data_IF_750838282345
#
_entry.id   IF_750838282345
#
_cell.length_a   1.000
_cell.length_b   1.000
_cell.length_c   1.000
_cell.angle_alpha   90.00
_cell.angle_beta   90.00
_cell.angle_gamma   90.00
#
_symmetry.space_group_name_H-M   'P 1'
#
loop_
_entity.id
_entity.type
_entity.pdbx_description
1 polymer ?
#
# COMPACT_ATOMS: atom_id res chain seq x y z
N UNK A 1 8.40 -7.60 -11.28
CA UNK A 1 6.86 -6.61 -11.08
C UNK A 1 6.83 -5.94 -9.78
N UNK A 2 6.34 -7.37 -9.26
CA UNK A 2 6.02 -7.19 -6.83
C UNK A 2 6.94 -6.04 -6.48
N UNK A 3 8.24 -5.93 -6.87
CA UNK A 3 9.35 -5.44 -6.04
C UNK A 3 9.23 -3.96 -7.02
N UNK A 4 9.10 -3.45 -8.17
CA UNK A 4 8.60 -2.31 -8.72
C UNK A 4 7.58 -1.71 -8.46
N UNK A 5 6.75 -2.22 -8.20
CA UNK A 5 5.56 -1.63 -7.52
C UNK A 5 5.59 -1.29 -5.94
N UNK A 6 6.19 -2.22 -5.52
CA UNK A 6 6.12 -1.80 -4.18
C UNK A 6 7.25 -0.82 -3.91
N UNK A 7 8.32 -0.38 -4.48
CA UNK A 7 9.37 0.77 -4.88
C UNK A 7 8.37 1.97 -5.63
N UNK A 8 7.67 1.79 -6.36
CA UNK A 8 7.03 3.24 -7.19
C UNK A 8 5.98 3.48 -5.20
N UNK A 9 5.29 2.50 -4.79
CA UNK A 9 4.17 3.10 -4.06
C UNK A 9 5.22 3.38 -2.68
N UNK A 10 6.23 2.91 -1.82
CA UNK A 10 6.50 3.63 -0.96
C UNK A 10 7.50 4.92 -1.33
N UNK A 11 8.07 5.37 -2.91
CA UNK A 11 8.16 6.36 -2.92
C UNK A 11 7.04 7.38 -3.44
N UNK A 12 6.18 7.22 -3.51
CA UNK A 12 4.85 8.35 -3.37
C UNK A 12 4.54 8.20 -2.51
N UNK A 13 4.32 7.09 -1.29
CA UNK A 13 3.80 7.65 0.50
C UNK A 13 5.12 8.66 0.54
N UNK A 14 6.46 8.36 0.38
CA UNK A 14 7.09 10.05 0.77
C UNK A 14 6.88 11.14 0.23
N UNK A 15 6.99 11.25 -1.05
CA UNK A 15 6.73 12.31 -1.45
C UNK A 15 5.39 12.55 -1.33
N UNK A 16 4.08 12.17 -1.39
CA UNK A 16 2.69 12.74 -0.53
C UNK A 16 2.81 12.78 0.99
N UNK A 17 3.95 12.42 1.58
CA UNK A 17 4.11 12.66 2.81
C UNK A 17 4.82 14.19 3.02
N UNK A 18 5.54 14.00 1.80
CA UNK A 18 5.89 15.94 2.20
C UNK A 18 5.22 16.60 1.68
N UNK A 19 4.49 16.40 0.52
CA UNK A 19 3.43 17.28 -0.07
C UNK A 19 2.51 17.89 1.01
N UNK A 20 1.64 16.60 2.19
CA UNK A 20 1.10 16.58 3.39
C UNK A 20 1.82 17.84 3.85
N UNK A 21 2.75 17.53 4.49
CA UNK A 21 4.00 18.58 5.33
C UNK A 21 3.94 19.60 4.94
N UNK A 22 4.03 19.92 3.80
CA UNK A 22 4.07 21.80 3.17
C UNK A 22 2.55 22.17 3.12
N UNK A 23 1.49 21.07 3.14
CA UNK A 23 0.14 21.94 2.99
C UNK A 23 -0.05 22.11 4.48
N UNK A 24 -0.06 21.34 5.11
CA UNK A 24 -0.69 21.14 6.70
C UNK A 24 0.11 21.81 7.68
N UNK A 25 1.89 21.91 7.57
CA UNK A 25 2.85 22.13 8.42
C UNK A 25 2.89 21.71 9.35
N UNK A 26 1.96 20.24 9.94
CA UNK A 26 2.55 19.83 11.05
C UNK A 26 2.29 18.10 10.51
N UNK A 27 3.46 17.64 10.99
CA UNK A 27 4.40 16.26 10.79
C UNK A 27 3.29 14.92 10.89
N UNK A 28 3.08 15.07 12.34
CA UNK A 28 2.16 13.80 12.91
C UNK A 28 0.35 14.17 12.49
N UNK A 29 0.48 15.23 12.35
CA UNK A 29 -1.49 14.81 11.80
C UNK A 29 -1.10 14.28 10.19
N UNK A 30 -0.04 15.49 9.34
CA UNK A 30 -0.16 14.77 7.86
C UNK A 30 0.01 13.32 8.15
N UNK A 31 0.73 12.43 9.05
CA UNK A 31 1.44 10.81 8.84
C UNK A 31 0.21 10.33 9.16
N UNK A 32 -0.70 11.28 10.08
CA UNK A 32 -1.90 10.50 10.38
C UNK A 32 -3.05 10.27 9.43
N UNK A 33 -3.19 11.76 9.08
CA UNK A 33 -4.28 11.39 7.40
C UNK A 33 -3.29 10.50 6.38
N UNK A 34 -2.36 10.76 6.03
CA UNK A 34 -1.55 10.26 4.62
C UNK A 34 -1.63 8.29 5.38
N UNK A 35 -1.01 7.90 6.36
CA UNK A 35 -1.74 6.67 6.82
C UNK A 35 -2.92 6.01 6.89
N UNK A 36 -3.99 6.68 7.33
CA UNK A 36 -5.27 6.93 7.55
C UNK A 36 -6.41 6.57 6.24
N UNK A 37 -5.83 7.58 4.95
CA UNK A 37 -5.86 7.94 3.39
C UNK A 37 -5.29 6.56 2.88
N UNK A 38 -4.18 6.25 2.91
CA UNK A 38 -3.50 5.27 2.37
C UNK A 38 -4.35 3.49 2.68
N UNK A 39 -4.64 3.41 3.78
CA UNK A 39 -4.57 2.13 4.54
C UNK A 39 -6.18 2.04 4.02
N UNK A 40 -7.08 3.47 4.24
CA UNK A 40 -8.57 3.15 3.97
C UNK A 40 -9.09 2.77 2.42
N UNK A 41 -8.28 3.91 1.50
CA UNK A 41 -8.11 3.42 -0.01
C UNK A 41 -7.50 1.75 -0.04
N UNK A 42 -6.45 1.21 0.62
CA UNK A 42 -6.27 0.03 -0.01
C UNK A 42 -7.35 -1.34 0.29
N UNK A 43 -7.68 -1.21 1.80
CA UNK A 43 -9.11 -1.53 1.80
C UNK A 43 -10.14 -1.47 1.11
N UNK A 44 -10.38 -0.37 0.79
CA UNK A 44 -11.26 0.06 -0.37
C UNK A 44 -11.31 -0.85 -1.67
N UNK A 45 -10.14 -0.38 -2.09
CA UNK A 45 -9.22 -1.09 -3.29
C UNK A 45 -9.55 -2.59 -3.38
N UNK A 46 -9.29 -2.93 -1.84
CA UNK A 46 -9.36 -4.61 -2.19
C UNK A 46 -10.64 -5.50 -2.19
N UNK A 47 -11.71 -4.52 -1.51
CA UNK A 47 -12.88 -4.72 -1.46
C UNK A 47 -13.69 -4.56 -2.93
N UNK A 48 -13.44 -3.60 -3.18
CA UNK A 48 -14.24 -3.04 -4.70
C UNK A 48 -13.39 -3.97 -5.81
N UNK A 49 -12.75 -4.24 -6.24
CA UNK A 49 -12.21 -5.11 -7.38
C UNK A 49 -12.54 -6.24 -7.44
N UNK A 50 -12.90 -7.06 -6.77
CA UNK A 50 -13.90 -8.77 -7.18
C UNK A 50 -14.89 -8.53 -7.08
N UNK A 51 -15.63 -7.30 -6.84
CA UNK A 51 -16.98 -6.63 -7.22
C UNK A 51 -17.49 -6.58 -8.71
N UNK A 52 -16.56 -5.00 -8.96
CA UNK A 52 -16.28 -4.47 -10.01
C UNK A 52 -15.75 -4.99 -11.84
N UNK A 53 -14.71 -5.54 -11.28
CA UNK A 53 -13.81 -6.35 -12.39
C UNK A 53 -14.55 -8.13 -12.18
N UNK A 54 -14.79 -8.43 -13.43
CA UNK A 54 -15.27 -10.06 -13.96
C UNK A 54 -14.05 -10.84 -13.53
N UNK A 55 -14.50 -12.38 -13.42
CA UNK A 55 -13.32 -12.83 -13.54
C UNK A 55 -12.62 -13.60 -14.47
N UNK A 56 -13.95 -13.61 -15.17
CA UNK A 56 -13.23 -13.38 -17.04
C UNK A 56 -12.08 -12.79 -17.71
N UNK A 57 -11.67 -11.64 -16.75
CA UNK A 57 -10.89 -10.53 -17.39
C UNK A 57 -9.07 -11.26 -16.90
N UNK A 58 -8.51 -11.00 -18.08
CA UNK A 58 -6.77 -11.43 -17.77
C UNK A 58 -6.46 -10.87 -17.01
N UNK A 59 -5.77 -11.50 -15.42
CA UNK A 59 -5.25 -10.93 -14.14
C UNK A 59 -4.05 -9.62 -14.51
N UNK A 60 -3.23 -10.17 -15.02
CA UNK A 60 -1.85 -9.35 -15.53
C UNK A 60 -2.71 -8.50 -16.73
N UNK A 61 -3.48 -8.19 -17.08
CA UNK A 61 -4.24 -6.73 -17.80
C UNK A 61 -4.95 -6.26 -16.90
N UNK A 62 -5.51 -7.12 -15.79
CA UNK A 62 -6.56 -6.02 -14.72
C UNK A 62 -5.23 -4.76 -13.90
N UNK A 63 -4.14 -5.86 -13.64
CA UNK A 63 -2.93 -5.56 -13.01
C UNK A 63 -2.05 -3.99 -13.77
N UNK A 64 -2.09 -4.69 -15.06
CA UNK A 64 -1.11 -3.68 -15.97
C UNK A 64 -1.81 -2.26 -16.41
N UNK A 65 -3.60 -2.15 -16.01
CA UNK A 65 -4.09 -1.39 -15.96
C UNK A 65 -4.55 -0.42 -14.40
N UNK A 66 -4.17 -1.42 -13.30
CA UNK A 66 -3.87 -0.39 -12.11
C UNK A 66 -2.61 0.10 -11.92
N UNK A 67 -1.77 -0.54 -12.57
CA UNK A 67 0.01 0.34 -12.31
C UNK A 67 -0.21 1.86 -13.13
N UNK A 68 -0.81 1.59 -14.57
CA UNK A 68 -0.42 2.55 -15.19
C UNK A 68 -1.67 3.71 -14.64
N UNK A 69 -2.76 3.13 -14.38
CA UNK A 69 -3.46 4.43 -13.40
C UNK A 69 -2.95 4.50 -12.47
N UNK A 70 -2.29 4.09 -11.61
CA UNK A 70 -1.96 4.52 -10.56
C UNK A 70 -0.40 5.49 -10.73
N UNK A 71 0.50 5.43 -12.08
CA UNK A 71 1.46 6.34 -12.91
C UNK A 71 0.28 7.98 -13.25
N UNK A 72 -0.57 7.32 -13.99
CA UNK A 72 -1.50 8.56 -14.15
C UNK A 72 -2.14 9.49 -13.61
N UNK A 73 -2.75 9.01 -12.30
CA UNK A 73 -3.51 9.82 -11.20
C UNK A 73 -2.21 10.52 -10.16
N UNK A 74 -0.95 9.84 -10.39
CA UNK A 74 0.08 10.64 -9.51
C UNK A 74 0.77 11.57 -10.20
N UNK A 75 0.76 11.70 -11.67
CA UNK A 75 1.05 12.87 -12.78
C UNK A 75 -0.32 14.11 -12.16
N UNK A 76 -1.61 13.65 -12.26
CA UNK A 76 -2.35 14.73 -11.72
C UNK A 76 -2.63 15.08 -10.82
N UNK A 77 -2.42 14.29 -9.66
CA UNK A 77 -2.13 14.84 -8.69
C UNK A 77 -0.57 15.79 -8.50
N UNK A 78 0.19 15.47 -9.19
CA UNK A 78 1.30 16.63 -9.41
C UNK A 78 1.12 17.88 -9.50
N UNK A 79 0.25 17.70 -10.97
CA UNK A 79 -0.10 18.99 -11.82
C UNK A 79 -1.21 19.59 -11.25
N UNK A 80 -2.05 18.98 -10.12
CA UNK A 80 -3.05 19.29 -9.66
C UNK A 80 -2.57 20.45 -8.51
N UNK A 81 -1.55 20.12 -7.73
CA UNK A 81 -0.76 20.58 -6.67
C UNK A 81 -0.88 22.40 -6.69
N UNK A 82 -0.20 22.87 -8.16
CA UNK A 82 -0.30 24.11 -7.87
C UNK A 82 -1.80 24.84 -7.69
N UNK A 83 -2.21 24.39 -8.71
CA UNK A 83 -4.03 24.56 -8.07
C UNK A 83 -4.84 24.81 -7.26
N UNK A 84 -4.41 23.63 -6.41
CA UNK A 84 -4.95 23.56 -4.96
C UNK A 84 -4.31 24.62 -4.21
N UNK A 85 -3.32 24.76 -4.42
CA UNK A 85 -2.35 25.84 -3.51
C UNK A 85 -2.85 27.43 -3.74
N UNK A 86 -3.43 27.34 -5.01
CA UNK A 86 -3.80 28.99 -5.50
C UNK A 86 -5.04 29.22 -4.75
N UNK A 87 -5.74 28.26 -5.04
CA UNK A 87 -7.26 28.49 -4.55
C UNK A 87 -7.30 28.44 -2.47
N UNK A 88 -6.46 27.79 -2.52
CA UNK A 88 -6.15 27.88 -1.02
C UNK A 88 -5.65 28.92 -0.49
N UNK A 89 -4.44 29.64 -1.50
CA UNK A 89 -4.22 31.70 -0.72
C UNK A 89 -5.64 32.43 -0.93
N UNK A 90 -6.64 32.49 -1.63
CA UNK A 90 -7.31 32.48 -2.11
C UNK A 90 -8.55 32.30 -1.00
N UNK A 91 -8.51 31.62 0.24
CA UNK A 91 -9.52 31.09 0.58
C UNK A 91 -8.93 30.68 2.32
N UNK A 92 -7.92 31.12 2.55
CA UNK A 92 -6.52 30.99 3.56
C UNK A 92 -6.88 31.65 5.07
N UNK A 93 -8.18 30.88 5.51
CA UNK A 93 -8.26 31.39 7.18
C UNK A 93 -7.84 30.75 7.97
N UNK A 94 -6.77 31.24 9.05
CA UNK A 94 -6.50 30.65 10.11
C UNK A 94 -7.01 29.42 11.20
N UNK A 95 -6.55 28.58 11.54
CA UNK A 95 -7.24 27.81 12.51
C UNK A 95 -7.82 26.56 11.82
N UNK A 96 -8.38 25.15 13.23
CA UNK A 96 -8.77 24.18 13.07
C UNK A 96 -9.21 23.45 11.58
N UNK A 97 -10.50 24.63 11.71
CA UNK A 97 -11.16 24.45 9.99
C UNK A 97 -10.36 24.14 9.05
N UNK A 98 -9.33 24.77 8.95
CA UNK A 98 -8.37 24.92 7.56
C UNK A 98 -7.51 23.74 7.39
N UNK A 99 -7.00 22.94 8.93
CA UNK A 99 -6.48 22.01 8.74
C UNK A 99 -7.38 21.15 7.96
N UNK A 100 -8.45 21.10 8.90
CA UNK A 100 -9.58 19.56 8.24
C UNK A 100 -10.26 20.06 7.07
N UNK A 101 -10.22 21.18 6.38
CA UNK A 101 -10.42 21.25 5.01
C UNK A 101 -8.82 20.75 4.25
N UNK A 102 -7.73 20.93 4.17
CA UNK A 102 -6.78 20.75 4.23
C UNK A 102 -6.76 18.63 3.78
N UNK A 103 -6.76 18.59 5.18
CA UNK A 103 -7.12 16.95 5.33
C UNK A 103 -7.55 16.07 4.18
N UNK A 104 -9.40 16.49 4.53
CA UNK A 104 -10.18 16.13 3.67
C UNK A 104 -9.92 16.51 2.06
N UNK A 105 -9.34 17.62 1.29
CA UNK A 105 -8.87 17.61 0.14
C UNK A 105 -7.88 16.89 0.01
N UNK A 106 -7.39 16.89 0.19
CA UNK A 106 -5.23 15.85 0.48
C UNK A 106 -6.16 14.21 0.44
N UNK A 107 -7.20 13.83 1.28
CA UNK A 107 -7.47 12.46 1.29
C UNK A 107 -8.38 12.51 0.42
N UNK A 108 -9.18 13.21 -0.28
CA UNK A 108 -10.03 12.86 -1.81
C UNK A 108 -8.70 12.95 -2.76
N UNK A 109 -8.02 13.42 -2.62
CA UNK A 109 -7.00 13.09 -4.16
C UNK A 109 -6.36 11.65 -3.81
N UNK A 110 -5.63 11.80 -2.59
CA UNK A 110 -5.33 10.59 -2.21
C UNK A 110 -5.73 9.22 -2.57
N UNK A 111 -7.51 9.45 -1.92
CA UNK A 111 -8.61 8.28 -2.38
C UNK A 111 -7.87 7.49 -3.42
N UNK A 112 -8.04 7.50 -4.65
CA UNK A 112 -7.92 7.24 -6.08
C UNK A 112 -6.85 6.35 -6.16
N UNK A 113 -5.24 6.82 -6.23
CA UNK A 113 -4.40 6.22 -6.05
C UNK A 113 -4.02 4.80 -5.28
N UNK A 114 -4.54 5.15 -4.07
CA UNK A 114 -4.59 4.34 -2.58
C UNK A 114 -5.54 3.14 -2.95
N UNK A 115 -6.68 3.63 -3.47
CA UNK A 115 -7.43 2.43 -4.03
C UNK A 115 -7.12 1.28 -5.04
N UNK A 116 -6.68 1.79 -5.88
CA UNK A 116 -6.00 1.27 -7.40
C UNK A 116 -4.35 0.39 -6.15
N UNK A 117 -3.83 1.06 -5.52
CA UNK A 117 -2.80 0.50 -5.24
C UNK A 117 -3.23 -0.67 -4.38
N UNK A 118 -4.43 -0.99 -3.46
CA UNK A 118 -4.94 -1.88 -3.00
C UNK A 118 -5.46 -3.01 -3.68
N UNK A 119 -6.01 -2.82 -4.70
CA UNK A 119 -6.61 -3.62 -5.57
C UNK A 119 -5.26 -4.61 -6.48
N UNK A 120 -4.09 -3.90 -6.28
CA UNK A 120 -3.24 -4.85 -6.99
C UNK A 120 -2.95 -6.16 -6.57
N UNK A 121 -2.79 -6.78 -5.08
CA UNK A 121 -2.81 -7.66 -4.78
C UNK A 121 -4.29 -8.84 -5.11
N UNK A 122 -5.26 -8.46 -5.16
CA UNK A 122 -6.66 -8.79 -5.29
C UNK A 122 -6.14 -9.85 -6.32
N UNK A 123 -6.11 -8.28 -7.46
CA UNK A 123 -6.35 -8.65 -9.27
C UNK A 123 -5.13 -9.61 -9.20
N UNK A 124 -3.90 -9.83 -8.75
CA UNK A 124 -2.70 -11.17 -9.20
C UNK A 124 -2.90 -12.55 -8.69
N UNK A 125 -4.00 -12.18 -7.13
CA UNK A 125 -4.57 -13.78 -6.60
C UNK A 125 -5.43 -14.05 -6.85
N UNK A 126 -5.81 -13.89 -8.10
CA UNK A 126 -6.56 -14.67 -8.89
C UNK A 126 -6.19 -15.54 -10.10
N UNK A 127 -4.81 -15.29 -10.17
CA UNK A 127 -3.79 -15.89 -10.84
C UNK A 127 -3.32 -17.64 -10.30
N UNK A 128 -3.72 -17.37 -8.75
CA UNK A 128 -2.88 -18.73 -8.52
C UNK A 128 -4.13 -19.12 -7.38
N UNK A 129 -3.72 -20.29 -7.57
CA UNK A 129 -4.68 -21.25 -7.24
C UNK A 129 -4.51 -21.46 -5.78
N UNK A 130 -5.87 -21.59 -5.06
CA UNK A 130 -6.18 -21.52 -4.13
C UNK A 130 -5.63 -22.89 -2.85
N UNK A 131 -4.85 -23.20 -3.72
CA UNK A 131 -3.65 -24.56 -3.31
C UNK A 131 -2.24 -24.15 -2.09
N UNK A 132 -1.87 -25.13 -1.42
CA UNK A 132 -0.88 -24.48 -0.38
C UNK A 132 0.55 -24.56 -1.54
N UNK A 133 1.01 -24.57 -2.71
CA UNK A 133 1.76 -23.91 -3.44
C UNK A 133 1.47 -22.57 -3.76
N UNK A 134 0.58 -22.43 -4.11
CA UNK A 134 0.16 -21.34 -4.40
C UNK A 134 -0.62 -20.05 -3.68
N UNK A 135 -0.90 -20.43 -1.77
CA UNK A 135 -0.47 -19.46 -1.31
C UNK A 135 0.63 -19.01 -1.19
N UNK A 136 1.63 -20.10 -0.98
CA UNK A 136 3.45 -19.76 -0.49
C UNK A 136 3.59 -18.79 -1.93
N UNK A 137 3.39 -18.39 -3.16
CA UNK A 137 3.68 -18.12 -4.47
C UNK A 137 3.16 -17.02 -4.09
N UNK A 138 2.24 -16.56 -3.52
CA UNK A 138 1.25 -15.38 -3.39
C UNK A 138 1.82 -14.37 -1.99
N UNK A 139 2.53 -15.37 -1.06
CA UNK A 139 3.49 -15.15 0.23
C UNK A 139 4.84 -14.22 -0.67
N UNK A 140 5.43 -15.09 -1.93
CA UNK A 140 6.54 -14.31 -2.57
C UNK A 140 6.17 -13.49 -3.07
N UNK A 141 5.30 -13.06 -3.81
CA UNK A 141 4.69 -12.14 -4.37
C UNK A 141 4.50 -10.83 -3.31
N UNK A 142 4.12 -11.22 -2.08
CA UNK A 142 3.98 -10.17 -1.27
C UNK A 142 5.10 -9.67 -0.48
N UNK A 143 6.18 -11.12 -0.20
CA UNK A 143 7.50 -10.33 0.36
C UNK A 143 8.37 -10.03 -0.60
N UNK A 144 8.20 -9.95 -2.06
CA UNK A 144 9.08 -9.07 -2.96
C UNK A 144 8.56 -7.28 -2.95
N UNK A 145 7.44 -7.67 -2.75
CA UNK A 145 6.59 -6.08 -2.82
C UNK A 145 7.38 -4.87 -1.78
N UNK A 146 7.05 -6.04 -0.43
CA UNK A 146 7.82 -5.01 0.78
C UNK A 146 8.91 -5.04 0.78
N UNK A 147 9.92 -6.25 0.07
CA UNK A 147 11.90 -5.89 -0.27
C UNK A 147 11.30 -4.44 -1.56
N UNK A 148 11.02 -4.45 -2.22
CA UNK A 148 10.45 -3.50 -3.20
C UNK A 148 10.03 -2.14 -2.32
N UNK A 149 9.42 -2.43 -1.43
CA UNK A 149 9.19 -0.57 -0.59
C UNK A 149 10.31 -0.47 -0.14
N UNK A 150 11.11 -1.71 1.27
CA UNK A 150 12.54 -0.86 1.88
C UNK A 150 12.77 -0.33 0.63
N UNK A 151 13.56 -0.70 -0.32
CA UNK A 151 14.38 0.18 -1.51
C UNK A 151 13.64 1.35 -1.94
N UNK A 152 12.37 1.48 -2.09
CA UNK A 152 11.74 2.25 -3.05
C UNK A 152 12.04 3.77 -1.45
N UNK A 153 11.97 2.91 0.03
CA UNK A 153 11.53 3.89 1.11
C UNK A 153 13.29 4.96 1.24
N UNK A 154 14.06 4.13 0.77
CA UNK A 154 15.78 4.40 1.25
C UNK A 154 15.72 5.59 -0.60
N UNK A 155 15.47 4.87 -1.22
CA UNK A 155 15.92 5.35 -2.34
C UNK A 155 15.39 6.73 -2.39
N UNK A 156 13.62 6.85 -2.44
CA UNK A 156 12.82 8.37 -2.18
C UNK A 156 13.70 8.94 -1.16
N UNK A 157 13.63 8.52 0.41
CA UNK A 157 14.34 9.80 1.29
C UNK A 157 15.63 10.14 1.53
N UNK A 158 16.14 9.41 1.11
CA UNK A 158 17.93 9.37 1.08
C UNK A 158 18.43 9.96 -0.13
N UNK A 159 17.89 9.64 -1.55
CA UNK A 159 18.61 9.74 -2.62
C UNK A 159 17.49 10.82 -3.93
N UNK A 160 16.78 10.32 -4.25
CA UNK A 160 15.99 11.50 -4.89
C UNK A 160 15.53 12.60 -3.89
N UNK A 161 14.79 12.66 -2.79
CA UNK A 161 14.13 13.80 -2.71
C UNK A 161 15.43 14.56 -1.52
N UNK A 162 16.70 14.27 -1.55
CA UNK A 162 17.80 15.15 -1.47
C UNK A 162 18.71 15.85 -2.16
N UNK A 163 18.77 14.59 -3.76
CA UNK A 163 19.34 15.70 -4.82
C UNK A 163 18.34 16.01 -5.89
N UNK A 164 17.39 16.03 -5.42
CA UNK A 164 16.30 16.44 -6.46
C UNK A 164 14.58 16.64 -6.20
N UNK A 165 13.95 17.39 -6.38
CA UNK A 165 12.71 17.42 -6.06
C UNK A 165 11.57 16.57 -6.17
N UNK A 166 10.08 16.62 -5.27
CA UNK A 166 9.77 16.29 -5.30
C UNK A 166 8.38 15.94 -6.96
N UNK A 167 9.00 16.60 -7.77
CA UNK A 167 8.37 16.54 -9.17
C UNK A 167 9.39 15.12 -9.92
N UNK A 168 10.58 14.90 -9.57
CA UNK A 168 11.63 14.02 -10.26
C UNK A 168 11.36 12.89 -9.40
N UNK A 169 10.99 13.02 -8.48
CA UNK A 169 10.64 11.82 -8.07
C UNK A 169 9.18 10.79 -8.28
N UNK A 170 8.52 11.62 -8.34
CA UNK A 170 7.33 11.19 -8.48
C UNK A 170 7.21 11.06 -9.95
N UNK A 171 8.11 11.44 -10.72
CA UNK A 171 8.27 10.88 -12.18
C UNK A 171 9.19 9.65 -12.36
N UNK A 172 10.17 9.75 -11.54
CA UNK A 172 11.03 8.31 -11.30
C UNK A 172 9.58 7.27 -11.18
N UNK A 173 9.14 7.32 -9.61
CA UNK A 173 8.29 6.24 -9.78
C UNK A 173 7.07 6.01 -10.82
N UNK A 174 6.41 6.83 -11.67
CA UNK A 174 5.42 6.95 -12.63
C UNK A 174 6.51 5.74 -13.76
N UNK A 175 7.64 5.99 -13.64
CA UNK A 175 8.79 5.28 -14.64
C UNK A 175 8.37 3.77 -14.15
N UNK A 176 8.44 3.69 -13.07
CA UNK A 176 8.62 2.38 -12.26
C UNK A 176 7.23 2.05 -12.66
N UNK A 177 5.95 2.35 -12.56
CA UNK A 177 4.75 1.87 -12.56
C UNK A 177 4.30 1.49 -14.04
N UNK A 178 5.23 2.77 -15.05
CA UNK A 178 5.12 2.25 -16.80
C UNK A 178 5.45 1.04 -17.01
N UNK A 179 7.08 0.76 -16.40
CA UNK A 179 7.49 -0.20 -16.49
C UNK A 179 7.02 -1.69 -16.38
N UNK A 180 6.61 -1.29 -15.05
CA UNK A 180 5.82 -2.95 -14.52
C UNK A 180 4.43 -2.95 -15.62
N UNK A 181 3.72 -1.89 -15.51
CA UNK A 181 2.60 -2.42 -16.34
C UNK A 181 2.55 -2.65 -17.40
N UNK A 182 3.80 -2.18 -18.55
CA UNK A 182 4.35 -2.24 -19.60
C UNK A 182 4.76 -4.21 -19.90
N UNK A 183 5.63 -4.71 -19.01
CA UNK A 183 6.16 -5.82 -18.78
C UNK A 183 4.64 -6.81 -18.56
N UNK A 184 3.35 -6.01 -17.37
CA UNK A 184 2.47 -6.60 -16.97
C UNK A 184 1.64 -7.08 -18.08
N UNK A 185 1.60 -6.32 -19.48
CA UNK A 185 0.96 -6.52 -20.75
C UNK A 185 1.51 -7.42 -21.47
N UNK A 186 2.86 -7.27 -21.73
CA UNK A 186 3.75 -8.42 -22.28
C UNK A 186 3.40 -9.60 -21.82
N UNK A 187 3.69 -9.79 -20.47
CA UNK A 187 3.28 -11.32 -20.34
C UNK A 187 1.95 -11.54 -20.07
N UNK A 188 0.76 -10.54 -20.16
CA UNK A 188 -0.65 -10.97 -20.32
C UNK A 188 -0.85 -11.43 -22.18
N UNK A 189 -0.07 -10.90 -22.66
CA UNK A 189 0.00 -11.39 -24.29
C UNK A 189 0.31 -12.73 -24.49
N UNK A 190 1.33 -12.98 -23.56
CA UNK A 190 2.30 -14.63 -24.04
C UNK A 190 1.34 -15.63 -23.12
N UNK A 191 0.92 -15.26 -21.96
CA UNK A 191 0.20 -16.45 -20.99
C UNK A 191 -1.44 -16.92 -21.66
N UNK A 192 -1.36 -18.55 -22.02
CA UNK A 192 -2.77 -18.90 -22.24
C UNK A 192 -3.83 -18.73 -20.60
N UNK A 193 -4.63 -17.52 -20.49
CA UNK A 193 -5.41 -17.77 -19.37
C UNK A 193 -6.55 -18.62 -19.74
N UNK A 194 -6.38 -19.80 -19.49
CA UNK A 194 -7.87 -20.58 -19.36
C UNK A 194 -8.83 -20.17 -18.14
N UNK A 195 -10.05 -19.86 -18.55
CA UNK A 195 -10.88 -19.17 -17.84
C UNK A 195 -11.38 -19.94 -16.71
N UNK A 196 -11.30 -19.00 -15.70
CA UNK A 196 -11.21 -19.51 -14.35
C UNK A 196 -13.48 -20.41 -14.18
N UNK A 197 -13.56 -20.06 -15.26
CA UNK A 197 -15.26 -19.89 -15.31
C UNK A 197 -15.89 -21.24 -15.75
N UNK A 198 -14.37 -22.33 -16.00
CA UNK A 198 -14.73 -23.60 -16.55
C UNK A 198 -14.39 -24.70 -15.11
N UNK A 199 -13.90 -23.67 -14.15
CA UNK A 199 -13.87 -24.71 -12.87
C UNK A 199 -14.79 -24.34 -11.57
N UNK A 200 -15.71 -23.71 -12.10
CA UNK A 200 -16.64 -23.24 -10.67
C UNK A 200 -18.20 -23.99 -11.31
N UNK A 201 -18.50 -25.48 -11.00
CA UNK A 201 -20.14 -25.74 -11.21
C UNK A 201 -20.33 -26.30 -10.07
N UNK A 202 -20.05 -25.88 -9.04
CA UNK A 202 -20.64 -26.05 -7.75
C UNK A 202 -20.57 -24.80 -6.88
N UNK A 203 -21.37 -23.78 -6.10
CA UNK A 203 -21.24 -22.70 -5.49
C UNK A 203 -20.85 -23.41 -3.79
N UNK A 204 -19.68 -23.88 -4.19
CA UNK A 204 -19.31 -24.05 -2.43
C UNK A 204 -19.46 -23.01 -1.82
N UNK A 205 -20.90 -22.96 -0.92
CA UNK A 205 -21.03 -22.12 0.14
C UNK A 205 -20.21 -22.68 0.91
N UNK A 206 -18.86 -21.35 1.04
CA UNK A 206 -17.76 -21.01 1.82
C UNK A 206 -18.86 -20.46 3.54
N UNK A 207 -18.60 -22.22 3.61
CA UNK A 207 -19.45 -22.08 5.23
C UNK A 207 -17.95 -21.20 6.42
N UNK A 208 -18.37 -19.92 6.35
CA UNK A 208 -18.27 -19.31 7.96
C UNK A 208 -18.04 -19.88 8.90
N UNK A 209 -16.37 -20.37 9.03
CA UNK A 209 -16.48 -20.81 10.73
C UNK A 209 -17.49 -20.45 11.15
N UNK A 210 -17.86 -20.86 12.31
CA UNK A 210 -18.38 -20.52 13.39
C UNK A 210 -17.68 -19.95 14.32
N UNK A 211 -17.47 -18.46 14.68
CA UNK A 211 -15.99 -18.15 15.39
C UNK A 211 -15.39 -17.28 14.27
N UNK A 212 -15.39 -16.86 13.11
CA UNK A 212 -14.32 -16.65 12.31
C UNK A 212 -14.12 -14.58 12.37
N UNK A 213 -15.21 -14.24 12.66
CA UNK A 213 -15.08 -13.15 13.58
C UNK A 213 -14.04 -12.35 14.43
N UNK A 214 -13.97 -13.16 15.50
CA UNK A 214 -12.75 -13.09 16.36
C UNK A 214 -11.60 -12.85 15.74
N UNK A 215 -11.04 -13.46 14.78
CA UNK A 215 -9.73 -13.72 13.80
C UNK A 215 -9.94 -12.49 13.17
N UNK A 216 -11.37 -11.80 12.63
CA UNK A 216 -10.97 -10.42 11.95
C UNK A 216 -10.69 -9.09 12.59
N UNK A 217 -11.34 -9.56 14.17
CA UNK A 217 -10.79 -8.42 15.08
C UNK A 217 -9.48 -8.50 15.43
N UNK A 218 -9.05 -10.02 15.71
CA UNK A 218 -7.35 -9.94 16.03
C UNK A 218 -6.39 -9.39 14.90
N UNK A 219 -7.09 -9.49 13.75
CA UNK A 219 -6.14 -8.56 12.33
C UNK A 219 -6.42 -7.63 12.61
N UNK A 220 -7.39 -7.23 12.44
CA UNK A 220 -8.07 -5.53 12.50
C UNK A 220 -7.32 -4.81 14.15
N UNK A 221 -7.57 -5.21 15.43
CA UNK A 221 -6.74 -4.67 15.92
C UNK A 221 -5.08 -4.81 16.01
N UNK A 222 -4.34 -6.00 15.18
CA UNK A 222 -3.24 -6.20 15.10
C UNK A 222 -2.32 -4.94 14.35
N UNK A 223 -3.82 -4.85 13.23
CA UNK A 223 -3.10 -3.31 12.44
C UNK A 223 -2.96 -2.58 12.90
N UNK A 224 -4.26 -2.01 13.50
CA UNK A 224 -4.71 -0.96 13.94
C UNK A 224 -3.06 -0.46 15.19
N UNK A 225 -2.76 -1.33 16.16
CA UNK A 225 -1.32 -1.08 17.10
C UNK A 225 0.01 -1.18 16.13
N UNK A 226 -0.06 -1.96 15.39
CA UNK A 226 0.94 -1.83 14.21
C UNK A 226 1.17 -0.22 13.29
N UNK A 227 0.01 0.30 12.87
CA UNK A 227 0.06 1.27 12.38
C UNK A 227 0.14 2.63 13.45
N UNK A 228 -0.62 2.27 14.38
CA UNK A 228 -0.42 3.42 15.90
C UNK A 228 0.80 3.48 16.28
N UNK A 229 1.40 2.33 16.70
CA UNK A 229 3.09 2.23 17.08
C UNK A 229 3.83 3.04 16.47
N UNK A 230 3.60 2.72 14.52
CA UNK A 230 4.55 3.57 13.28
C UNK A 230 4.02 5.36 13.76
N UNK A 231 3.08 5.65 13.65
CA UNK A 231 3.08 6.54 13.85
C UNK A 231 3.49 7.42 15.19
N UNK A 232 3.51 6.76 16.25
CA UNK A 232 3.78 7.14 18.02
C UNK A 232 5.43 6.99 18.12
N UNK A 233 6.17 5.92 17.02
CA UNK A 233 7.59 5.93 17.20
C UNK A 233 7.87 7.01 15.85
N UNK A 234 7.31 7.46 14.92
CA UNK A 234 7.50 8.43 14.08
C UNK A 234 7.24 10.11 14.32
N UNK A 235 6.87 10.43 15.36
CA UNK A 235 6.55 11.32 16.56
C UNK A 235 7.58 11.19 17.38
N UNK A 236 8.01 10.47 18.36
CA UNK A 236 9.04 10.44 18.94
C UNK A 236 10.38 10.55 18.23
N UNK A 237 10.80 9.56 17.74
CA UNK A 237 11.95 9.58 16.60
C UNK A 237 12.06 10.86 15.92
N UNK A 238 11.17 11.89 15.32
CA UNK A 238 11.02 13.13 14.92
C UNK A 238 11.51 14.23 15.63
N UNK A 239 11.24 13.66 17.12
CA UNK A 239 11.64 15.43 17.95
C UNK A 239 13.00 14.92 18.70
N UNK A 240 13.52 13.13 18.08
CA UNK A 240 14.95 13.07 18.84
C UNK A 240 16.12 13.41 17.77
N UNK A 241 15.60 13.19 15.96
CA UNK A 241 16.21 12.89 14.69
C UNK A 241 15.91 14.60 14.25
N UNK A 242 15.00 15.09 14.56
CA UNK A 242 14.12 16.50 13.27
C UNK A 242 13.40 15.58 12.65
N UNK A 243 12.25 16.08 12.73
CA UNK A 243 10.83 16.03 11.92
C UNK A 243 11.59 15.80 10.49
N UNK A 244 12.42 15.11 9.81
CA UNK A 244 12.73 15.39 8.50
C UNK A 244 12.11 13.87 7.44
N UNK A 245 12.13 14.04 6.36
CA UNK A 245 11.97 13.62 5.48
C UNK A 245 12.93 11.91 5.47
N UNK A 246 14.00 12.22 5.95
CA UNK A 246 15.28 11.24 6.12
C UNK A 246 14.69 9.96 7.48
N UNK A 247 14.17 11.08 8.42
CA UNK A 247 13.95 10.06 9.67
C UNK A 247 12.50 10.03 9.40
N UNK A 248 11.21 9.59 8.76
CA UNK A 248 10.52 9.43 8.14
C UNK A 248 10.49 7.86 7.50
N UNK A 249 11.80 8.08 6.37
CA UNK A 249 11.87 7.42 5.02
C UNK A 249 12.68 5.72 6.28
N UNK A 250 13.76 6.18 7.11
CA UNK A 250 14.34 5.46 7.72
C UNK A 250 13.32 4.40 8.60
N UNK A 251 12.10 5.16 9.27
CA UNK A 251 11.04 4.61 10.17
C UNK A 251 10.69 3.58 9.36
N UNK A 252 9.95 3.75 8.04
CA UNK A 252 9.32 3.13 7.11
C UNK A 252 10.31 2.08 7.20
N UNK A 253 11.57 2.64 6.22
CA UNK A 253 12.36 0.64 5.95
C UNK A 253 12.59 -0.30 6.86
N UNK A 254 12.99 0.44 8.34
CA UNK A 254 12.99 -0.46 9.70
C UNK A 254 11.32 -1.12 9.34
N UNK A 255 10.47 -0.58 9.14
CA UNK A 255 9.04 -1.36 10.35
C UNK A 255 8.90 -2.12 8.46
N UNK A 256 9.17 -1.69 7.50
CA UNK A 256 9.35 -2.80 6.34
C UNK A 256 9.90 -4.05 6.36
N UNK A 257 11.15 -3.77 7.00
CA UNK A 257 12.07 -4.83 7.02
C UNK A 257 11.67 -5.79 8.34
N UNK A 258 11.50 -5.24 9.25
CA UNK A 258 10.62 -5.69 10.53
C UNK A 258 9.50 -6.75 10.31
N UNK A 259 8.39 -6.17 9.08
CA UNK A 259 7.79 -7.02 8.82
C UNK A 259 8.08 -8.41 7.93
N UNK A 260 8.89 -8.07 6.85
CA UNK A 260 9.44 -8.71 5.98
C UNK A 260 10.08 -10.05 6.98
N UNK A 261 10.95 -9.72 7.98
CA UNK A 261 11.53 -10.54 9.04
C UNK A 261 10.55 -11.31 9.83
N UNK A 262 10.08 -10.91 10.03
CA UNK A 262 8.43 -11.08 11.16
C UNK A 262 7.95 -11.99 10.58
N UNK A 263 7.36 -11.96 9.03
CA UNK A 263 6.43 -12.93 8.21
C UNK A 263 7.64 -14.11 7.73
N UNK A 264 9.09 -13.80 7.64
CA UNK A 264 9.38 -15.13 7.07
C UNK A 264 9.48 -16.30 8.68
N UNK A 265 9.69 -15.14 9.57
CA UNK A 265 10.05 -16.51 10.84
C UNK A 265 8.65 -17.03 11.43
N UNK A 266 7.73 -16.65 10.91
CA UNK A 266 6.16 -16.58 11.24
C UNK A 266 6.19 -17.83 10.27
N UNK A 267 5.69 -17.62 8.90
CA UNK A 267 6.28 -19.02 8.19
C UNK A 267 6.89 -19.89 7.98
N UNK A 268 7.86 -19.91 8.64
CA UNK A 268 8.76 -20.87 9.28
C UNK A 268 8.29 -21.48 10.34
N UNK A 269 7.75 -20.93 12.01
CA UNK A 269 6.95 -21.73 12.52
C UNK A 269 5.53 -22.28 12.66
N UNK A 270 4.95 -21.68 11.56
CA UNK A 270 3.73 -21.82 10.81
C UNK A 270 3.80 -23.13 10.54
N UNK A 271 4.81 -24.08 9.90
CA UNK A 271 4.44 -25.49 9.29
C UNK A 271 4.76 -26.18 10.45
N UNK A 272 5.28 -25.70 11.51
CA UNK A 272 5.27 -27.18 12.33
C UNK A 272 4.02 -27.12 13.38
N UNK A 273 3.45 -25.54 13.79
CA UNK A 273 2.16 -25.58 14.46
C UNK A 273 0.87 -26.57 14.36
N UNK A 274 0.51 -26.99 15.43
CA UNK A 274 -0.64 -28.13 15.30
C UNK A 274 -2.23 -27.58 15.49
N UNK A 275 -2.19 -26.13 15.41
CA UNK A 275 -2.85 -25.24 15.14
C UNK A 275 -3.00 -23.20 15.25
N UNK A 276 -3.12 -23.17 13.97
CA UNK A 276 -3.05 -22.15 13.28
C UNK A 276 -3.51 -20.84 14.22
N UNK A 277 -4.94 -21.05 14.93
CA UNK A 277 -5.80 -19.95 16.02
C UNK A 277 -4.66 -19.98 17.29
N UNK A 278 -3.70 -20.62 17.49
CA UNK A 278 -2.99 -21.05 19.03
C UNK A 278 -1.76 -19.98 18.61
N UNK A 279 -1.10 -20.11 17.36
CA UNK A 279 -0.02 -19.74 16.46
C UNK A 279 0.05 -17.99 16.19
N UNK A 280 -1.40 -17.93 16.15
CA UNK A 280 -1.65 -16.41 16.24
C UNK A 280 -1.80 -15.96 17.20
N UNK A 281 -2.75 -16.35 18.39
CA UNK A 281 -2.27 -16.23 19.55
C UNK A 281 -0.79 -15.70 20.32
N UNK A 282 -0.09 -16.87 20.22
CA UNK A 282 1.62 -16.47 20.74
C UNK A 282 2.32 -15.15 19.81
N UNK A 283 1.83 -14.66 18.29
CA UNK A 283 2.54 -14.11 17.83
C UNK A 283 1.18 -12.15 18.62
N UNK A 284 0.36 -12.70 18.92
CA UNK A 284 -0.36 -11.26 19.37
C UNK A 284 0.21 -10.79 21.01
N UNK A 285 0.64 -11.79 21.94
CA UNK A 285 1.56 -12.04 23.25
C UNK A 285 2.73 -11.09 22.68
N UNK A 286 3.35 -11.45 21.52
CA UNK A 286 4.68 -10.53 21.63
C UNK A 286 4.87 -9.75 20.71
N UNK A 287 3.44 -8.86 20.82
CA UNK A 287 3.15 -7.61 20.15
C UNK A 287 2.97 -6.48 21.52
#
# INVERSE_FOLDING_TARGET
>A
MFVGSGCAALIYEIVWFQLLQLVIGSSSISLGILLGTFMAGMCLGSLLLPRVVPAREHPLRVYAWLELGIGGLAIVILIGMPLVGGVYTAWAGTGVVSIVMRAVAAGVCLLPPTMLMGATLPAISRWVRATPEGIAWLGFFYGGNIAGGVFGSLIAGFYLLRMFDVTTATFAAVAINLGVGLMALVFASTSSYADASTASTSPERRAHPRGGWAVYVTIALSGLTALSAEVIWTRVLSLLFGGTVYTFAMILAVFLVGLGIGSTIAAGFSRGASSPRRALGWCQLLL
#
